data_IF_431583873507
#
_entry.id   IF_431583873507
#
_cell.length_a   1.000
_cell.length_b   1.000
_cell.length_c   1.000
_cell.angle_alpha   90.00
_cell.angle_beta   90.00
_cell.angle_gamma   90.00
#
_symmetry.space_group_name_H-M   'P 1'
#
loop_
_entity.id
_entity.type
_entity.pdbx_description
1 polymer ?
#
# COMPACT_ATOMS: atom_id res chain seq x y z
N UNK A 1 -7.09 -7.70 -12.03
CA UNK A 1 -6.85 -7.17 -13.11
C UNK A 1 -6.14 -5.59 -12.66
N UNK A 2 -5.57 -5.07 -13.27
CA UNK A 2 -5.19 -3.97 -12.79
C UNK A 2 -4.56 -3.24 -13.98
N UNK A 3 -5.42 -1.72 -13.94
CA UNK A 3 -5.73 -0.86 -15.04
C UNK A 3 -6.23 -1.62 -16.31
N UNK A 4 -7.53 -2.70 -15.82
CA UNK A 4 -7.24 -2.78 -16.80
C UNK A 4 -6.85 -4.58 -17.92
N UNK A 5 -5.64 -4.84 -17.41
CA UNK A 5 -5.13 -5.56 -17.48
C UNK A 5 -4.93 -6.75 -16.66
N UNK A 6 -5.06 -8.26 -17.34
CA UNK A 6 -4.70 -9.36 -16.79
C UNK A 6 -3.48 -9.65 -16.53
N UNK A 7 -2.81 -10.11 -15.77
CA UNK A 7 -1.39 -10.57 -14.95
C UNK A 7 -1.49 -11.78 -14.44
N UNK A 8 -0.92 -13.07 -15.14
CA UNK A 8 -0.39 -14.21 -14.62
C UNK A 8 0.56 -14.05 -13.99
N UNK A 9 0.81 -14.36 -12.50
CA UNK A 9 2.10 -14.52 -12.00
C UNK A 9 2.09 -16.64 -11.28
N UNK A 10 3.81 -16.70 -10.96
CA UNK A 10 4.21 -17.81 -10.06
C UNK A 10 3.17 -17.80 -9.15
N UNK A 11 3.11 -16.83 -7.98
CA UNK A 11 2.62 -16.93 -6.46
C UNK A 11 2.20 -15.79 -6.52
N UNK A 12 1.17 -15.88 -5.28
CA UNK A 12 0.74 -14.43 -4.68
C UNK A 12 1.85 -13.05 -4.24
N UNK A 13 3.09 -13.97 -3.60
CA UNK A 13 4.00 -13.42 -3.58
C UNK A 13 4.77 -12.52 -4.53
N UNK A 14 5.10 -12.58 -5.87
CA UNK A 14 5.40 -12.13 -7.13
C UNK A 14 4.40 -10.79 -7.30
N UNK A 15 3.06 -11.62 -7.65
CA UNK A 15 2.14 -10.90 -7.67
C UNK A 15 1.89 -9.25 -6.68
N UNK A 16 2.10 -9.57 -5.26
CA UNK A 16 2.52 -8.77 -4.35
C UNK A 16 3.64 -7.60 -4.33
N UNK A 17 4.62 -8.28 -4.76
CA UNK A 17 5.93 -7.63 -5.03
C UNK A 17 5.99 -6.68 -6.73
N UNK A 18 5.09 -7.39 -7.45
CA UNK A 18 5.41 -6.46 -9.00
C UNK A 18 3.90 -5.03 -8.44
N UNK A 19 2.87 -5.42 -7.50
CA UNK A 19 1.55 -4.68 -7.70
C UNK A 19 1.44 -4.00 -6.44
N UNK A 20 1.67 -4.37 -5.16
CA UNK A 20 1.31 -3.88 -4.54
C UNK A 20 1.75 -2.41 -4.07
N UNK A 21 1.24 -1.40 -3.12
CA UNK A 21 1.98 -0.42 -3.24
C UNK A 21 3.39 -0.28 -2.00
N UNK A 22 4.18 0.33 -2.23
CA UNK A 22 5.13 0.61 -0.58
C UNK A 22 4.84 1.56 -0.08
N UNK A 23 4.82 1.40 1.15
CA UNK A 23 4.97 1.92 2.14
C UNK A 23 6.24 3.02 2.38
N UNK A 24 6.06 4.35 2.13
CA UNK A 24 7.41 5.67 2.16
C UNK A 24 8.12 5.57 3.42
N UNK A 25 7.31 4.91 4.51
CA UNK A 25 8.00 4.92 5.72
C UNK A 25 8.94 3.90 6.16
N UNK A 26 8.01 2.26 6.15
CA UNK A 26 9.17 1.07 6.38
C UNK A 26 9.27 0.64 5.23
N UNK A 27 8.73 0.96 4.04
CA UNK A 27 9.21 -0.03 2.48
C UNK A 27 8.52 -1.08 2.66
N UNK A 28 7.51 -1.50 3.08
CA UNK A 28 6.59 -3.11 2.99
C UNK A 28 6.10 -2.95 2.10
N UNK A 29 5.81 -4.06 1.39
CA UNK A 29 4.23 -3.92 0.42
C UNK A 29 3.14 -3.80 1.39
N UNK A 30 2.07 -3.16 0.60
CA UNK A 30 0.80 -2.99 1.29
C UNK A 30 -0.31 -3.93 1.03
N UNK A 31 -0.52 -4.80 1.54
CA UNK A 31 -1.70 -5.75 0.98
C UNK A 31 -2.70 -6.14 1.62
N UNK A 32 -3.22 -4.96 2.11
CA UNK A 32 -5.04 -4.66 3.13
C UNK A 32 -5.32 -3.29 3.09
N UNK A 33 -5.81 -2.84 4.07
CA UNK A 33 -6.48 -1.20 3.95
C UNK A 33 -5.89 -0.57 3.98
N UNK A 34 -4.61 -0.74 4.65
CA UNK A 34 -3.48 0.51 4.70
C UNK A 34 -4.03 1.83 4.75
N UNK A 35 -3.22 2.84 5.13
CA UNK A 35 -3.88 4.07 5.44
C UNK A 35 -3.64 5.50 4.25
N UNK A 36 -4.11 6.06 4.04
CA UNK A 36 -4.31 7.17 3.10
C UNK A 36 -3.91 8.53 3.17
N UNK A 37 -3.15 9.13 3.38
CA UNK A 37 -2.54 10.67 3.51
C UNK A 37 -1.91 11.47 2.34
N UNK A 38 -2.36 12.63 2.42
CA UNK A 38 -1.78 13.54 1.23
C UNK A 38 -1.01 12.66 -0.25
N UNK A 39 -2.59 11.55 -0.87
CA UNK A 39 -1.98 10.68 -1.41
C UNK A 39 -0.85 9.58 -1.64
N UNK A 40 -0.61 9.59 -0.31
CA UNK A 40 0.23 8.28 -0.38
C UNK A 40 -0.36 7.41 0.55
N UNK A 41 0.27 5.81 0.27
CA UNK A 41 -0.51 4.39 0.90
C UNK A 41 0.37 4.65 1.89
N UNK A 42 0.29 4.32 3.24
CA UNK A 42 1.14 3.75 4.26
C UNK A 42 0.40 2.52 4.70
N UNK A 43 1.55 1.45 5.60
CA UNK A 43 1.09 0.02 5.81
C UNK A 43 -0.15 0.15 7.07
N UNK A 44 0.08 1.42 7.47
CA UNK A 44 -0.59 1.38 9.25
C UNK A 44 -0.84 2.71 9.35
N UNK A 45 -1.24 2.81 10.58
CA UNK A 45 -1.84 4.40 10.95
C UNK A 45 -0.15 5.13 11.70
N UNK A 46 0.58 4.00 12.35
CA UNK A 46 1.93 4.37 13.38
C UNK A 46 2.76 4.73 12.00
N UNK A 47 3.06 4.03 10.72
CA UNK A 47 4.43 5.13 9.86
C UNK A 47 3.13 6.29 9.52
N UNK A 48 2.26 5.97 8.83
CA UNK A 48 1.36 7.05 8.47
C UNK A 48 1.94 8.51 9.39
N UNK A 49 1.65 8.49 10.68
CA UNK A 49 2.09 9.31 11.84
C UNK A 49 3.44 9.39 12.24
N UNK A 50 4.53 8.44 12.61
CA UNK A 50 5.48 8.51 12.07
C UNK A 50 6.27 9.11 11.06
N UNK A 51 5.55 9.43 9.69
CA UNK A 51 5.50 10.06 8.44
C UNK A 51 5.41 11.86 8.58
N UNK A 52 4.41 12.32 9.83
CA UNK A 52 4.06 13.29 10.12
C UNK A 52 2.98 13.40 9.31
N UNK A 53 2.08 11.86 9.35
CA UNK A 53 0.51 13.03 8.61
C UNK A 53 -0.26 12.51 9.56
N UNK A 54 -0.55 13.50 9.84
CA UNK A 54 -2.09 14.06 11.08
C UNK A 54 -3.26 13.50 10.85
N UNK A 55 -3.61 13.85 9.49
CA UNK A 55 -5.17 13.66 8.70
C UNK A 55 -5.07 12.43 8.20
N UNK A 56 -5.80 11.27 8.76
CA UNK A 56 -5.65 10.10 7.97
C UNK A 56 -6.98 9.30 7.63
N UNK A 57 -7.10 9.19 6.72
CA UNK A 57 -8.41 8.36 5.81
C UNK A 57 -8.26 6.59 5.83
N UNK A 58 -8.94 5.83 6.43
CA UNK A 58 -9.35 4.38 6.09
C UNK A 58 -9.39 4.48 4.71
N UNK A 59 -8.99 3.40 4.30
CA UNK A 59 -9.47 2.90 2.83
C UNK A 59 -10.15 1.18 2.89
N UNK A 60 -11.45 1.49 3.08
CA UNK A 60 -12.54 0.49 3.11
C UNK A 60 -13.29 0.51 1.64
#
# INVERSE_FOLDING_TARGET
VVAGKHHTFDSFECAIHALAPVCPHCNCRVVGHGVEADGQIFCCVHCARTAGKTQLKDRV
#
